data_IF_731409059197
#
_entry.id   IF_731409059197
#
_cell.length_a   1.000
_cell.length_b   1.000
_cell.length_c   1.000
_cell.angle_alpha   90.00
_cell.angle_beta   90.00
_cell.angle_gamma   90.00
#
_symmetry.space_group_name_H-M   'P 1'
#
loop_
_entity.id
_entity.type
_entity.pdbx_description
1 polymer ?
#
# COMPACT_ATOMS: atom_id res chain seq x y z
N UNK A 1 -5.09 -9.19 -14.80
CA UNK A 1 -4.57 -9.14 -13.71
C UNK A 1 -2.85 -7.81 -13.88
N UNK A 2 -1.77 -8.66 -14.97
CA UNK A 2 -0.79 -7.58 -14.96
C UNK A 2 -0.89 -6.14 -14.83
N UNK A 3 -1.79 -5.57 -16.10
CA UNK A 3 -1.76 -3.93 -16.02
C UNK A 3 -2.56 -3.12 -15.34
N UNK A 4 -3.51 -3.69 -14.60
CA UNK A 4 -4.29 -3.14 -13.83
C UNK A 4 -3.99 -3.09 -12.30
N UNK A 5 -2.68 -4.05 -12.01
CA UNK A 5 -1.88 -3.93 -10.86
C UNK A 5 -0.78 -3.10 -10.48
N UNK A 6 -0.23 -2.89 -12.27
CA UNK A 6 1.06 -1.77 -12.04
C UNK A 6 -0.10 -0.34 -12.15
N UNK A 7 -0.54 -0.38 -12.53
CA UNK A 7 -1.55 0.78 -12.32
C UNK A 7 -2.02 0.99 -10.96
N UNK A 8 -2.17 0.23 -10.29
CA UNK A 8 -2.28 0.41 -9.08
C UNK A 8 -1.30 0.89 -8.09
N UNK A 9 -0.24 0.35 -8.62
CA UNK A 9 1.24 0.10 -7.90
C UNK A 9 1.60 1.79 -8.23
N UNK A 10 1.49 2.27 -9.24
CA UNK A 10 2.10 3.60 -10.22
C UNK A 10 1.25 4.33 -8.87
N UNK A 11 0.20 4.76 -8.87
CA UNK A 11 -1.15 5.35 -8.35
C UNK A 11 -0.70 5.38 -6.83
N UNK A 12 -0.28 4.43 -6.43
CA UNK A 12 0.11 4.36 -4.35
C UNK A 12 0.96 4.78 -4.86
N UNK A 13 2.20 4.97 -5.34
CA UNK A 13 3.54 5.23 -5.28
C UNK A 13 3.46 7.52 -5.15
N UNK A 14 2.82 7.59 -6.03
CA UNK A 14 2.37 9.33 -6.40
C UNK A 14 1.71 9.52 -5.11
N UNK A 15 0.42 9.10 -4.94
CA UNK A 15 -0.51 9.49 -3.66
C UNK A 15 0.53 9.56 -2.76
N UNK A 16 1.58 8.49 -2.01
CA UNK A 16 2.33 8.47 -1.48
C UNK A 16 3.01 9.66 -1.23
N UNK A 17 3.69 10.41 -2.06
CA UNK A 17 4.48 11.21 -2.25
C UNK A 17 3.75 12.27 -2.00
N UNK A 18 2.35 12.61 -2.75
CA UNK A 18 1.76 14.02 -2.23
C UNK A 18 1.36 13.90 -0.75
N UNK A 19 1.04 12.59 -0.34
CA UNK A 19 1.00 12.28 1.40
C UNK A 19 2.15 13.00 2.16
N UNK A 20 2.95 12.78 1.79
CA UNK A 20 4.53 12.87 2.33
C UNK A 20 4.70 14.51 2.14
N UNK A 21 4.39 14.76 1.16
CA UNK A 21 4.74 16.90 1.37
C UNK A 21 3.44 17.05 1.88
N UNK A 22 1.90 16.25 1.69
CA UNK A 22 0.94 17.11 2.56
C UNK A 22 1.40 17.51 4.12
N UNK A 23 1.70 15.74 4.66
CA UNK A 23 2.53 15.97 5.62
C UNK A 23 3.23 17.06 6.21
N UNK A 24 4.23 17.31 4.90
CA UNK A 24 5.24 18.48 5.34
C UNK A 24 5.03 19.91 5.56
N UNK A 25 3.27 20.12 4.60
CA UNK A 25 2.86 21.34 4.46
C UNK A 25 2.45 21.50 6.28
N UNK A 26 1.83 20.26 6.68
CA UNK A 26 1.17 20.59 8.00
C UNK A 26 1.99 20.53 9.00
N UNK A 27 3.47 20.14 8.77
CA UNK A 27 4.49 20.10 10.25
C UNK A 27 4.84 21.96 9.69
N UNK A 28 5.11 22.80 8.84
CA UNK A 28 4.70 24.46 9.00
C UNK A 28 3.68 25.15 9.06
N UNK A 29 2.37 24.19 9.96
CA UNK A 29 1.60 24.94 10.06
C UNK A 29 0.76 25.74 8.73
N UNK A 30 0.99 25.78 7.74
CA UNK A 30 0.22 26.33 6.17
C UNK A 30 -1.21 25.22 6.13
N UNK A 31 -1.94 25.73 5.44
CA UNK A 31 -3.10 24.87 5.21
C UNK A 31 -3.09 24.32 3.82
N UNK A 32 -3.32 22.73 4.25
CA UNK A 32 -3.20 21.84 2.68
C UNK A 32 -4.13 22.78 1.43
N UNK A 33 -3.25 22.23 0.17
CA UNK A 33 -3.81 23.02 -1.42
C UNK A 33 -5.18 22.15 -1.38
N UNK A 34 -6.06 22.75 -1.80
CA UNK A 34 -7.07 21.90 -1.62
C UNK A 34 -7.35 21.20 -3.35
N UNK A 35 -6.47 21.52 -4.22
CA UNK A 35 -6.41 20.94 -5.77
C UNK A 35 -5.25 19.67 -5.21
N UNK A 36 -4.31 19.85 -4.58
CA UNK A 36 -3.76 18.43 -3.95
C UNK A 36 -4.33 17.40 -3.20
N UNK A 37 -5.59 18.14 -2.38
CA UNK A 37 -6.35 17.59 -1.69
C UNK A 37 -6.96 16.36 -2.46
N UNK A 38 -7.91 17.43 -3.53
CA UNK A 38 -8.92 16.70 -4.58
C UNK A 38 -8.33 15.18 -5.52
N UNK A 39 -6.74 15.79 -6.19
CA UNK A 39 -5.84 14.68 -6.58
C UNK A 39 -5.65 13.51 -5.68
N UNK A 40 -5.48 13.72 -4.58
CA UNK A 40 -5.18 12.87 -3.42
C UNK A 40 -6.78 11.83 -3.62
N UNK A 41 -7.61 12.39 -3.04
CA UNK A 41 -9.01 11.44 -3.01
C UNK A 41 -9.24 10.81 -4.17
N UNK A 42 -8.44 11.26 -5.68
CA UNK A 42 -9.35 10.73 -6.71
C UNK A 42 -8.55 9.86 -6.65
N UNK A 43 -7.14 9.95 -6.75
CA UNK A 43 -6.38 8.61 -6.50
C UNK A 43 -6.63 7.48 -5.92
N UNK A 44 -6.97 7.87 -4.82
CA UNK A 44 -7.29 6.86 -3.35
C UNK A 44 -8.77 6.30 -3.98
N UNK A 45 -9.70 6.71 -4.88
CA UNK A 45 -11.03 6.22 -5.18
C UNK A 45 -10.87 5.17 -6.47
N UNK A 46 -9.80 5.51 -7.29
CA UNK A 46 -9.44 4.66 -8.91
C UNK A 46 -8.53 3.53 -7.95
N UNK A 47 -7.63 4.12 -7.24
CA UNK A 47 -6.79 2.87 -6.43
C UNK A 47 -8.37 1.58 -5.25
N UNK A 48 -9.30 2.40 -4.87
CA UNK A 48 -10.04 1.49 -4.39
C UNK A 48 -10.90 0.64 -5.56
N UNK A 49 -11.43 1.33 -6.14
CA UNK A 49 -12.46 0.60 -7.44
C UNK A 49 -11.12 -0.66 -8.40
N UNK A 50 -9.63 0.04 -8.29
CA UNK A 50 -8.94 -1.16 -9.10
C UNK A 50 -8.52 -2.35 -8.41
N UNK A 51 -8.53 -1.91 -7.11
CA UNK A 51 -8.19 -3.02 -5.99
C UNK A 51 -9.72 -4.07 -5.85
N UNK A 52 -10.88 -3.20 -5.68
CA UNK A 52 -11.58 -4.42 -5.88
C UNK A 52 -11.94 -5.28 -7.17
N UNK A 53 -11.52 -4.81 -8.08
CA UNK A 53 -11.45 -5.58 -9.34
C UNK A 53 -10.62 -6.38 -9.45
N UNK A 54 -9.88 -6.55 -9.02
CA UNK A 54 -8.38 -7.40 -9.08
C UNK A 54 -8.70 -8.55 -7.82
N UNK A 55 -9.39 -7.89 -6.62
CA UNK A 55 -10.02 -9.47 -5.54
C UNK A 55 -11.47 -10.08 -6.80
N UNK A 56 -11.64 -9.56 -7.25
CA UNK A 56 -13.14 -10.18 -7.85
C UNK A 56 -12.08 -11.15 -8.73
N UNK A 57 -11.30 -10.67 -9.53
CA UNK A 57 -10.69 -11.39 -10.93
C UNK A 57 -9.85 -12.77 -9.77
N UNK A 58 -9.36 -12.23 -8.63
CA UNK A 58 -8.21 -13.43 -7.93
C UNK A 58 -9.71 -14.32 -7.29
N UNK A 59 -10.60 -14.17 -6.91
CA UNK A 59 -11.86 -15.00 -6.20
C UNK A 59 -12.43 -15.83 -7.30
N UNK A 60 -12.29 -15.28 -9.19
CA UNK A 60 -12.67 -15.98 -9.56
C UNK A 60 -11.79 -17.54 -10.36
N UNK A 61 -9.98 -16.96 -10.49
CA UNK A 61 -9.37 -17.87 -10.70
C UNK A 61 -9.19 -18.78 -9.63
N UNK A 62 -9.15 -18.70 -7.91
CA UNK A 62 -9.10 -19.22 -6.95
C UNK A 62 -10.01 -20.30 -6.88
N UNK A 63 -11.77 -20.06 -7.73
CA UNK A 63 -12.95 -21.20 -8.18
C UNK A 63 -12.38 -21.98 -9.14
N UNK A 64 -11.40 -21.53 -9.92
CA UNK A 64 -10.78 -23.08 -11.21
C UNK A 64 -9.86 -23.99 -10.49
N UNK A 65 -9.49 -23.79 -9.56
CA UNK A 65 -8.41 -24.39 -9.23
C UNK A 65 -8.06 -25.65 -7.83
N UNK A 66 -9.35 -26.32 -7.91
CA UNK A 66 -9.86 -26.73 -6.26
C UNK A 66 -8.99 -28.21 -6.90
N UNK A 67 -7.78 -28.65 -7.05
CA UNK A 67 -7.31 -30.34 -6.55
C UNK A 67 -6.62 -29.94 -5.33
N UNK A 68 -7.10 -30.71 -4.51
CA UNK A 68 -6.17 -30.91 -3.05
C UNK A 68 -5.68 -30.10 -2.08
N UNK A 69 -7.11 -29.56 -1.53
CA UNK A 69 -6.91 -29.13 -0.03
C UNK A 69 -5.67 -28.16 0.22
N UNK A 70 -4.97 -27.75 -0.20
CA UNK A 70 -4.42 -26.46 0.66
C UNK A 70 -4.43 -25.44 -0.48
N UNK A 71 -5.29 -24.26 -0.07
CA UNK A 71 -4.73 -22.91 -0.93
C UNK A 71 -3.65 -22.44 -0.66
N UNK A 72 -2.82 -22.76 -2.02
CA UNK A 72 -1.62 -21.86 -1.86
C UNK A 72 -1.79 -20.50 -2.05
N UNK A 73 -1.02 -19.36 -1.64
CA UNK A 73 -1.43 -18.34 -2.00
C UNK A 73 -0.49 -18.02 -3.11
N UNK A 74 -1.19 -17.10 -4.36
CA UNK A 74 -0.79 -17.40 -5.48
C UNK A 74 0.91 -16.40 -5.40
N UNK A 75 1.61 -15.82 -6.44
CA UNK A 75 2.15 -14.64 -6.49
C UNK A 75 1.45 -13.64 -6.77
N UNK A 76 0.64 -13.48 -7.06
CA UNK A 76 -0.79 -12.13 -7.14
C UNK A 76 -1.51 -12.11 -6.20
N UNK A 77 -1.82 -12.87 -5.60
CA UNK A 77 -2.78 -13.01 -4.55
C UNK A 77 -1.29 -11.99 -3.00
N UNK A 78 -0.22 -12.78 -3.05
CA UNK A 78 0.91 -11.79 -2.37
C UNK A 78 0.79 -10.22 -2.60
N UNK A 79 1.36 -10.21 -4.10
CA UNK A 79 1.24 -8.57 -4.34
C UNK A 79 -0.43 -7.88 -4.42
N UNK A 80 -1.29 -8.03 -4.62
CA UNK A 80 -2.59 -8.61 -4.11
C UNK A 80 -3.00 -7.17 -2.36
N UNK A 81 -2.23 -8.39 -2.17
CA UNK A 81 -2.42 -8.13 -0.16
C UNK A 81 -1.08 -6.73 -0.10
N UNK A 82 -0.27 -7.21 -0.34
CA UNK A 82 0.71 -6.00 -0.15
C UNK A 82 0.15 -4.73 -0.91
N UNK A 83 -0.67 -4.35 -1.91
CA UNK A 83 -1.27 -2.76 -2.45
C UNK A 83 -2.02 -2.85 -1.52
N UNK A 84 -2.64 -3.59 -1.25
CA UNK A 84 -4.22 -3.51 -0.05
C UNK A 84 -3.56 -2.56 1.41
N UNK A 85 -2.51 -3.46 1.67
CA UNK A 85 -1.80 -3.16 2.88
C UNK A 85 -0.91 -1.04 2.96
N UNK A 86 -0.33 -1.06 1.66
CA UNK A 86 -0.16 0.14 1.62
C UNK A 86 -1.20 1.22 1.19
N UNK A 87 -2.27 0.71 0.46
CA UNK A 87 -3.53 1.35 0.04
C UNK A 87 -4.18 2.31 1.79
N UNK A 88 -4.28 1.23 2.55
CA UNK A 88 -4.04 1.32 3.89
C UNK A 88 -4.10 2.28 4.59
N UNK A 89 -1.93 2.11 4.95
CA UNK A 89 -1.44 3.30 5.20
C UNK A 89 -1.29 4.45 4.67
N UNK A 90 -1.90 4.79 3.05
CA UNK A 90 -1.97 6.40 2.87
C UNK A 90 -3.44 6.66 2.98
N UNK A 91 -4.38 5.97 3.23
CA UNK A 91 -5.67 6.34 4.10
C UNK A 91 -5.02 6.73 5.29
N UNK A 92 -4.55 6.07 6.37
CA UNK A 92 -4.40 6.46 7.38
C UNK A 92 -3.77 8.34 7.66
N UNK A 93 -2.44 8.46 6.69
CA UNK A 93 -2.02 9.61 6.59
C UNK A 93 -2.45 10.18 6.08
N UNK A 94 -3.85 10.01 4.98
CA UNK A 94 -4.71 11.46 4.57
C UNK A 94 -5.58 11.95 5.55
N UNK A 95 -5.55 10.79 6.82
CA UNK A 95 -6.43 11.35 7.87
C UNK A 95 -5.97 11.71 8.81
N UNK A 96 -4.67 12.67 8.39
CA UNK A 96 -4.17 13.47 9.74
C UNK A 96 -4.64 14.68 9.74
N UNK A 97 -5.30 15.23 8.88
CA UNK A 97 -5.75 16.50 8.91
C UNK A 97 -7.14 16.60 8.68
N UNK A 98 -8.29 17.34 9.02
CA UNK A 98 -9.64 17.87 9.44
C UNK A 98 -10.28 17.23 7.67
N UNK A 99 -9.36 17.80 6.80
CA UNK A 99 -9.85 18.00 5.79
C UNK A 99 -9.90 16.55 4.69
N UNK A 100 -8.92 15.58 5.21
CA UNK A 100 -8.62 14.08 4.70
C UNK A 100 -9.03 13.24 5.58
N UNK A 101 -9.62 13.78 7.02
CA UNK A 101 -10.77 12.80 7.77
C UNK A 101 -12.09 12.63 7.09
N UNK A 102 -12.61 14.01 6.52
CA UNK A 102 -13.94 13.98 6.14
C UNK A 102 -14.06 13.16 4.88
N UNK A 103 -13.21 13.56 3.68
CA UNK A 103 -12.95 12.56 2.80
C UNK A 103 -12.25 10.96 2.96
N UNK A 104 -11.98 10.76 3.86
CA UNK A 104 -11.36 9.59 4.08
C UNK A 104 -12.34 8.04 4.86
N UNK A 105 -13.82 9.29 5.04
CA UNK A 105 -14.40 8.12 5.41
C UNK A 105 -15.05 7.20 4.35
N UNK A 106 -15.34 7.71 3.10
CA UNK A 106 -15.82 7.18 1.85
C UNK A 106 -15.07 6.56 1.00
N UNK A 107 -13.60 6.80 1.48
CA UNK A 107 -12.72 5.48 1.12
C UNK A 107 -11.93 4.25 1.97
N UNK A 108 -12.86 4.48 3.28
CA UNK A 108 -12.49 2.96 3.60
C UNK A 108 -12.68 1.72 3.16
N UNK A 109 -12.09 0.82 3.24
CA UNK A 109 -12.45 -0.78 2.82
C UNK A 109 -13.21 -1.21 4.07
N UNK A 110 -14.18 -1.78 4.07
CA UNK A 110 -15.03 -2.80 5.40
C UNK A 110 -14.20 -2.87 6.12
N UNK A 111 -14.20 -2.93 7.72
CA UNK A 111 -13.28 -3.25 8.77
C UNK A 111 -12.82 -4.65 8.42
N UNK A 112 -11.37 -4.02 8.55
CA UNK A 112 -10.57 -5.23 9.23
C UNK A 112 -10.41 -5.07 10.65
N UNK A 113 -10.85 -6.08 11.61
CA UNK A 113 -10.89 -5.71 13.23
C UNK A 113 -9.61 -4.94 13.58
N UNK A 114 -9.71 -3.59 13.97
CA UNK A 114 -8.21 -3.25 14.28
C UNK A 114 -8.02 -4.29 15.77
N UNK A 115 -6.46 -4.53 16.14
CA UNK A 115 -6.68 -4.84 17.37
C UNK A 115 -6.89 -4.02 18.67
N UNK A 116 -7.33 -4.40 19.79
CA UNK A 116 -7.60 -3.38 20.94
C UNK A 116 -6.33 -2.60 21.20
N UNK A 117 -6.23 -1.31 21.25
CA UNK A 117 -5.35 -0.32 21.82
C UNK A 117 -4.83 -0.87 23.47
N UNK A 118 -3.78 -1.02 23.73
CA UNK A 118 -2.78 -1.22 25.02
C UNK A 118 -3.78 -0.26 26.38
N UNK A 119 -4.41 -0.89 26.67
CA UNK A 119 -4.91 -0.75 28.42
C UNK A 119 -3.77 0.24 28.96
N UNK A 120 -4.16 1.43 28.52
CA UNK A 120 -3.55 2.43 29.57
C UNK A 120 -4.07 2.85 30.86
N UNK A 121 -3.55 2.85 32.53
CA UNK A 121 -5.05 2.37 33.38
C UNK A 121 -5.51 4.13 33.68
N UNK A 122 -6.88 4.03 33.71
CA UNK A 122 -7.64 4.81 33.85
C UNK A 122 -7.46 5.89 34.99
N UNK A 123 -6.68 7.26 34.99
CA UNK A 123 -6.88 8.38 35.90
C UNK A 123 -8.32 9.04 36.26
N UNK A 124 -8.82 8.58 36.79
CA UNK A 124 -9.62 9.44 38.11
C UNK A 124 -10.15 10.86 37.74
N UNK A 125 -12.03 10.49 37.96
CA UNK A 125 -12.72 11.70 37.76
C UNK A 125 -12.30 12.92 38.26
N UNK A 126 -12.55 14.39 38.09
CA UNK A 126 -12.23 15.22 38.41
C UNK A 126 -13.74 16.20 38.30
N UNK A 127 -14.42 16.66 39.41
CA UNK A 127 -15.90 17.08 38.62
C UNK A 127 -16.09 18.35 38.00
N UNK A 128 -16.57 18.53 36.94
CA UNK A 128 -17.19 20.12 36.48
C UNK A 128 -17.23 21.16 37.42
N UNK A 129 -16.33 21.68 37.53
CA UNK A 129 -16.60 22.85 37.82
C UNK A 129 -17.42 23.92 36.77
N UNK A 130 -18.14 24.73 37.03
CA UNK A 130 -19.01 25.72 36.83
C UNK A 130 -18.52 27.17 36.83
N UNK A 131 -17.80 27.55 36.15
CA UNK A 131 -17.23 29.40 35.79
C UNK A 131 -18.53 29.76 35.64
N UNK A 132 -18.80 30.54 36.44
CA UNK A 132 -19.98 31.57 36.41
C UNK A 132 -18.99 32.86 35.49
N UNK A 133 -19.75 33.61 34.26
CA UNK A 133 -19.72 34.56 33.52
C UNK A 133 -19.16 35.85 34.75
N UNK A 134 -18.75 37.10 33.89
CA UNK A 134 -17.97 38.19 34.71
C UNK A 134 -19.10 39.07 34.50
N UNK A 135 -19.44 39.78 35.53
CA UNK A 135 -20.45 40.36 35.79
C UNK A 135 -20.23 41.84 34.59
N UNK A 136 -21.49 41.90 33.59
CA UNK A 136 -21.29 43.42 33.14
C UNK A 136 -20.73 44.61 33.92
N UNK A 137 -19.92 45.31 33.43
CA UNK A 137 -19.81 46.81 34.17
C UNK A 137 -19.97 47.50 32.82
N UNK A 138 -21.08 48.54 33.54
CA UNK A 138 -21.91 49.79 32.79
C UNK A 138 -20.24 50.28 31.88
N UNK A 139 -21.20 50.75 30.77
CA UNK A 139 -20.60 52.13 29.82
C UNK A 139 -19.85 53.17 30.95
N UNK A 140 -18.74 53.19 30.45
CA UNK A 140 -17.59 54.57 31.47
C UNK A 140 -17.48 55.27 30.02
N UNK A 141 -18.23 56.22 29.95
CA UNK A 141 -17.80 57.40 28.88
C UNK A 141 -16.83 58.02 29.67
N UNK A 142 -15.39 58.22 29.27
CA UNK A 142 -14.34 59.03 29.80
C UNK A 142 -13.71 58.79 28.44
N UNK A 143 -13.26 59.84 27.53
CA UNK A 143 -12.22 60.02 26.46
C UNK A 143 -10.63 60.13 26.88
N UNK A 144 -10.21 58.48 27.51
CA UNK A 144 -9.10 58.82 27.55
C UNK A 144 -8.54 59.20 25.82
N UNK A 145 -7.58 59.91 25.74
CA UNK A 145 -6.49 60.27 24.74
C UNK A 145 -5.78 59.18 23.59
N UNK A 146 -5.90 59.66 22.50
CA UNK A 146 -5.70 58.33 21.23
C UNK A 146 -4.35 58.24 21.52
N UNK A 147 -3.61 56.97 22.12
CA UNK A 147 -2.70 56.77 21.61
C UNK A 147 -3.45 55.72 20.32
N UNK A 148 -2.91 56.84 18.97
CA UNK A 148 -3.14 56.26 17.87
C UNK A 148 -1.58 54.96 17.77
N UNK A 149 -1.61 53.41 16.91
CA UNK A 149 -0.93 52.65 17.36
C UNK A 149 -0.21 53.41 16.16
N UNK A 150 1.64 53.32 16.63
CA UNK A 150 2.57 53.75 15.78
C UNK A 150 2.55 53.14 14.47
N UNK A 151 1.70 53.73 13.57
CA UNK A 151 1.78 53.00 11.98
C UNK A 151 3.06 52.62 11.23
N UNK A 152 4.08 53.18 11.67
CA UNK A 152 5.35 52.77 10.66
C UNK A 152 5.94 51.15 11.36
N UNK A 153 5.20 50.79 12.85
CA UNK A 153 5.31 49.96 13.93
C UNK A 153 4.97 48.77 12.99
N UNK A 154 3.49 49.03 12.28
CA UNK A 154 2.37 47.95 11.91
C UNK A 154 3.14 47.60 10.47
N UNK A 155 3.46 48.87 9.57
CA UNK A 155 4.43 48.80 8.42
C UNK A 155 5.43 47.11 7.97
N UNK A 156 6.47 47.79 9.29
CA UNK A 156 7.41 46.90 9.48
C UNK A 156 7.41 46.01 10.04
N UNK A 157 6.36 45.05 10.85
CA UNK A 157 6.00 43.75 10.66
C UNK A 157 5.37 43.11 9.64
N UNK A 158 4.67 43.95 8.90
CA UNK A 158 4.18 43.08 7.85
C UNK A 158 4.80 42.96 7.06
N UNK A 159 6.24 43.95 6.44
CA UNK A 159 7.16 43.62 5.79
C UNK A 159 7.79 42.44 6.18
N UNK A 160 8.62 42.21 7.83
CA UNK A 160 8.77 41.05 7.91
C UNK A 160 7.81 39.52 8.35
N UNK A 161 6.39 39.87 7.87
CA UNK A 161 5.11 38.55 7.42
C UNK A 161 5.73 38.07 6.19
N UNK A 162 5.37 39.44 5.34
CA UNK A 162 5.75 39.15 3.87
C UNK A 162 7.11 38.04 3.34
N UNK A 163 8.51 38.92 4.10
CA UNK A 163 9.62 38.13 3.61
C UNK A 163 9.77 36.73 4.12
N UNK A 164 8.85 36.47 5.40
CA UNK A 164 9.00 35.34 6.17
C UNK A 164 7.79 34.20 4.96
N UNK A 165 6.76 34.87 4.61
CA UNK A 165 5.70 33.87 3.25
C UNK A 165 6.43 33.70 2.43
N UNK A 166 7.30 34.96 1.24
CA UNK A 166 8.39 34.08 0.53
C UNK A 166 9.32 33.28 0.30
N UNK A 167 10.02 33.40 1.17
CA UNK A 167 11.01 32.24 1.79
C UNK A 167 10.32 31.03 1.71
N UNK A 168 8.97 31.11 2.55
CA UNK A 168 7.61 29.33 2.27
C UNK A 168 7.59 29.52 1.58
N UNK A 169 7.48 30.20 0.39
CA UNK A 169 6.90 29.64 -1.52
C UNK A 169 7.90 29.31 -2.02
N UNK A 170 8.76 30.33 -1.82
CA UNK A 170 9.97 29.65 -2.66
C UNK A 170 10.84 27.96 -2.10
N UNK A 171 10.49 27.05 -0.53
CA UNK A 171 10.69 26.03 -0.53
C UNK A 171 9.70 25.65 -1.00
N UNK A 172 9.17 25.19 -1.26
CA UNK A 172 7.49 25.13 -1.24
C UNK A 172 7.93 24.51 -3.19
N UNK A 173 8.01 25.85 -4.01
CA UNK A 173 7.78 25.97 -5.55
C UNK A 173 9.45 24.59 -6.09
N UNK A 174 10.24 24.94 -4.86
CA UNK A 174 11.39 23.77 -5.17
C UNK A 174 11.21 22.60 -4.39
N UNK A 175 10.23 22.43 -3.67
CA UNK A 175 9.62 20.88 -3.31
C UNK A 175 8.98 20.28 -4.21
N UNK A 176 7.68 21.30 -5.12
CA UNK A 176 7.08 20.74 -6.15
C UNK A 176 7.79 20.13 -7.52
N UNK A 177 8.97 21.14 -7.20
CA UNK A 177 10.26 20.89 -8.60
C UNK A 177 10.82 19.80 -8.30
N UNK A 178 11.24 19.33 -7.12
CA UNK A 178 11.59 17.98 -6.98
C UNK A 178 10.73 16.85 -7.02
N UNK A 179 9.00 16.86 -6.92
CA UNK A 179 8.37 15.98 -6.71
C UNK A 179 8.08 15.79 -7.93
N UNK A 180 8.00 16.74 -8.85
CA UNK A 180 7.95 16.30 -10.55
C UNK A 180 8.77 15.87 -11.10
N UNK A 181 10.20 16.09 -10.54
CA UNK A 181 11.28 15.49 -11.57
C UNK A 181 10.86 13.52 -10.77
N UNK A 182 10.60 13.51 -9.26
CA UNK A 182 10.55 11.98 -9.17
C UNK A 182 9.50 11.55 -9.85
N UNK A 183 8.27 12.05 -10.21
CA UNK A 183 7.50 11.73 -10.59
C UNK A 183 7.60 11.20 -11.99
N UNK A 184 8.36 12.17 -12.88
CA UNK A 184 8.81 11.54 -14.20
C UNK A 184 9.51 10.01 -14.21
N UNK A 185 10.61 10.20 -13.27
CA UNK A 185 11.55 9.16 -12.82
C UNK A 185 11.14 7.90 -12.42
N UNK A 186 10.10 7.93 -11.34
CA UNK A 186 9.11 6.97 -11.45
C UNK A 186 7.69 6.26 -12.79
N UNK A 187 7.53 6.99 -13.26
CA UNK A 187 6.84 6.79 -14.62
C UNK A 187 8.00 6.06 -15.37
N UNK A 188 9.22 6.75 -15.70
CA UNK A 188 10.21 5.94 -16.70
C UNK A 188 10.38 4.54 -15.75
N UNK A 189 10.62 4.39 -14.59
CA UNK A 189 11.45 2.96 -13.76
C UNK A 189 9.86 2.18 -13.73
N UNK A 190 8.15 2.57 -13.76
CA UNK A 190 7.24 1.74 -13.72
C UNK A 190 6.98 1.23 -15.42
N UNK A 191 7.51 1.92 -16.50
CA UNK A 191 7.78 1.33 -17.97
C UNK A 191 8.49 0.47 -18.08
N UNK A 192 9.87 0.87 -17.08
CA UNK A 192 10.61 -0.31 -17.01
C UNK A 192 10.37 -1.85 -16.67
N UNK A 193 9.65 -1.49 -15.23
CA UNK A 193 9.25 -2.31 -14.81
C UNK A 193 8.01 -3.24 -15.47
N UNK A 194 7.46 -2.53 -16.17
CA UNK A 194 6.69 -3.44 -16.84
C UNK A 194 6.97 -4.19 -18.24
N UNK A 195 8.07 -3.81 -18.61
CA UNK A 195 8.85 -4.43 -19.64
C UNK A 195 9.55 -5.78 -18.85
N UNK A 196 10.39 -5.61 -17.57
CA UNK A 196 10.38 -6.57 -16.92
C UNK A 196 9.87 -7.84 -16.25
N UNK A 197 8.61 -7.34 -16.08
CA UNK A 197 7.50 -8.33 -15.79
C UNK A 197 6.93 -8.44 -17.05
N UNK A 198 6.99 -8.34 -18.17
CA UNK A 198 6.84 -8.99 -19.47
C UNK A 198 7.47 -10.29 -19.60
N UNK A 199 8.87 -9.91 -19.43
CA UNK A 199 9.56 -11.13 -19.49
C UNK A 199 10.19 -11.56 -18.28
N UNK A 200 9.64 -11.71 -16.89
CA UNK A 200 9.40 -12.64 -16.21
C UNK A 200 8.31 -13.64 -16.59
N UNK A 201 6.59 -13.08 -16.80
CA UNK A 201 5.61 -13.84 -16.92
C UNK A 201 6.04 -14.92 -18.36
N UNK A 202 6.89 -13.92 -19.20
CA UNK A 202 7.49 -15.49 -20.52
C UNK A 202 8.65 -16.10 -20.17
N UNK A 203 9.11 -16.31 -19.13
CA UNK A 203 9.81 -16.85 -18.22
C UNK A 203 9.48 -17.91 -17.24
N UNK A 204 8.18 -17.36 -17.02
CA UNK A 204 7.52 -18.57 -15.89
C UNK A 204 6.77 -19.60 -17.27
N UNK A 205 6.12 -18.87 -18.31
CA UNK A 205 5.27 -20.01 -19.04
C UNK A 205 6.10 -20.75 -19.63
N UNK A 206 8.07 -20.41 -20.16
CA UNK A 206 8.88 -21.31 -20.64
C UNK A 206 9.02 -22.66 -19.32
N UNK A 207 9.01 -21.78 -18.15
CA UNK A 207 8.92 -22.46 -16.80
C UNK A 207 7.85 -23.42 -16.80
N UNK A 208 6.89 -23.29 -17.04
CA UNK A 208 5.43 -24.03 -16.79
C UNK A 208 5.26 -25.03 -17.79
N UNK A 209 5.84 -24.80 -19.11
CA UNK A 209 5.81 -25.43 -20.17
C UNK A 209 6.91 -26.95 -20.16
N UNK A 210 8.07 -26.21 -19.71
CA UNK A 210 9.16 -27.88 -19.16
C UNK A 210 8.63 -28.44 -17.85
N UNK A 211 8.21 -27.77 -17.03
CA UNK A 211 7.75 -28.84 -15.84
C UNK A 211 6.23 -29.52 -16.29
N UNK A 212 5.28 -28.88 -17.45
CA UNK A 212 4.51 -30.56 -17.83
C UNK A 212 5.24 -30.87 -18.47
N UNK A 213 6.44 -31.13 -19.50
CA UNK A 213 7.11 -31.83 -20.50
C UNK A 213 7.17 -32.82 -19.22
N UNK A 214 8.29 -32.13 -18.25
CA UNK A 214 9.17 -32.94 -17.05
C UNK A 214 7.61 -34.24 -16.34
N UNK A 215 6.52 -33.49 -16.19
CA UNK A 215 5.63 -34.28 -15.48
C UNK A 215 5.10 -35.29 -16.17
N UNK A 216 4.85 -34.91 -17.51
CA UNK A 216 4.25 -36.27 -18.50
C UNK A 216 5.45 -37.42 -18.86
N UNK A 217 6.55 -37.14 -18.73
CA UNK A 217 7.63 -38.17 -18.31
C UNK A 217 7.46 -38.97 -17.61
N UNK A 218 7.22 -38.07 -16.24
CA UNK A 218 7.38 -38.96 -15.00
C UNK A 218 5.89 -39.83 -14.88
N UNK A 219 5.35 -39.08 -15.88
CA UNK A 219 3.84 -40.29 -15.48
C UNK A 219 4.26 -41.11 -16.48
N UNK A 220 4.44 -40.95 -17.76
CA UNK A 220 4.67 -42.29 -18.31
C UNK A 220 5.85 -43.30 -17.97
N UNK A 221 6.96 -42.82 -17.36
CA UNK A 221 7.90 -43.67 -16.20
C UNK A 221 7.25 -43.97 -15.47
N UNK A 222 5.59 -43.92 -14.49
CA UNK A 222 5.13 -44.43 -13.52
C UNK A 222 4.12 -45.39 -13.84
N UNK A 223 3.89 -44.96 -14.99
CA UNK A 223 3.33 -46.13 -15.87
C UNK A 223 3.63 -47.64 -16.43
N UNK A 224 4.85 -47.10 -16.83
CA UNK A 224 5.72 -48.62 -17.70
C UNK A 224 6.04 -48.92 -15.93
N UNK A 225 6.81 -48.73 -15.68
CA UNK A 225 7.32 -48.94 -14.16
C UNK A 225 6.34 -49.79 -13.49
N UNK A 226 4.70 -49.82 -13.65
CA UNK A 226 3.71 -50.07 -13.11
C UNK A 226 3.30 -51.34 -13.94
N UNK A 227 3.94 -51.62 -15.66
CA UNK A 227 3.20 -52.66 -16.41
C UNK A 227 4.30 -53.29 -16.30
N UNK A 228 5.86 -53.20 -15.76
CA UNK A 228 6.91 -54.41 -16.21
C UNK A 228 7.33 -54.37 -14.80
N UNK A 229 7.08 -53.76 -13.68
CA UNK A 229 7.52 -53.73 -12.57
C UNK A 229 7.28 -54.98 -11.82
N UNK A 230 6.29 -55.82 -12.32
CA UNK A 230 6.09 -57.65 -11.88
C UNK A 230 7.17 -58.54 -12.72
N UNK A 231 7.52 -58.31 -13.83
CA UNK A 231 8.43 -58.84 -14.66
C UNK A 231 9.94 -58.71 -14.08
N UNK A 232 10.41 -57.19 -13.85
CA UNK A 232 11.78 -57.17 -13.12
C UNK A 232 11.88 -57.76 -12.00
N UNK A 233 10.52 -57.54 -10.92
CA UNK A 233 11.14 -58.01 -9.82
C UNK A 233 10.96 -59.38 -10.04
N UNK A 234 10.67 -60.14 -10.88
CA UNK A 234 10.40 -61.65 -11.18
C UNK A 234 12.05 -62.10 -11.40
N UNK A 235 12.23 -61.43 -12.47
CA UNK A 235 13.98 -61.34 -12.67
C UNK A 235 15.30 -61.20 -12.19
N UNK A 236 14.76 -60.35 -11.25
CA UNK A 236 15.39 -59.68 -9.91
C UNK A 236 15.49 -60.78 -8.77
N UNK A 237 14.75 -61.39 -8.90
CA UNK A 237 14.45 -62.73 -7.62
C UNK A 237 14.93 -63.88 -8.30
N UNK A 238 15.00 -64.17 -9.70
CA UNK A 238 15.73 -65.13 -9.99
C UNK A 238 17.50 -65.20 -9.88
N UNK A 239 17.18 -63.54 -10.25
CA UNK A 239 19.13 -63.18 -10.23
C UNK A 239 19.43 -63.43 -8.94
N UNK A 240 19.34 -62.83 -8.18
CA UNK A 240 19.53 -63.05 -6.42
C UNK A 240 19.58 -64.58 -5.99
N UNK A 241 18.36 -65.17 -6.60
CA UNK A 241 18.64 -67.13 -6.23
C UNK A 241 19.90 -67.70 -6.99
N UNK A 242 20.58 -67.19 -8.12
CA UNK A 242 21.37 -67.93 -9.11
C UNK A 242 22.60 -67.41 -8.19
N UNK A 243 22.95 -66.40 -7.68
CA UNK A 243 24.05 -65.70 -6.87
C UNK A 243 23.91 -66.73 -5.63
N UNK A 244 22.64 -66.79 -4.71
CA UNK A 244 22.73 -67.70 -3.38
C UNK A 244 22.82 -69.20 -3.73
N UNK A 245 22.71 -69.90 -4.85
CA UNK A 245 23.12 -71.19 -5.53
C UNK A 245 23.88 -71.06 -5.25
N UNK A 246 25.35 -70.08 -6.27
CA UNK A 246 26.72 -70.24 -6.72
C UNK A 246 27.70 -70.17 -5.19
N UNK A 247 26.74 -69.32 -3.83
CA UNK A 247 27.94 -69.16 -2.87
C UNK A 247 27.20 -70.44 -2.26
N UNK A 248 26.33 -71.05 -1.89
CA UNK A 248 25.92 -71.83 -1.20
C UNK A 248 26.67 -73.00 -1.87
N UNK A 249 26.21 -73.54 -2.85
CA UNK A 249 27.04 -75.14 -3.73
C UNK A 249 28.74 -75.17 -4.21
N UNK A 250 29.04 -73.39 -3.60
CA UNK A 250 30.65 -73.47 -3.43
C UNK A 250 30.77 -73.65 -2.25
#
# INVERSE_FOLDING_TARGET
>A
MSSTLLAVQSRLTTTSSLLLERSRILSLNLPPSASSTAQIYRNLSLIKADLVKLEDESSLEAGGLIIGGRKGKSPGDLALTEAQDRYDQLIEMFQQDEAGKEKAKDLRRSPHPAPPPPNLPAHRDEPARSTPSPPFAPFRDQPETEDAPDEPSMLAQQQVLMEDQDERLNLLSDSIGRQNHLSIQIGSELDLHHELLEDTDAAMDRTADRLNRAKRRLDTVAHEARQHGSTITIVVLIFILLILIIVFKT
#
